data_IF_931409035929
#
_entry.id   IF_931409035929
#
_cell.length_a   1.000
_cell.length_b   1.000
_cell.length_c   1.000
_cell.angle_alpha   90.00
_cell.angle_beta   90.00
_cell.angle_gamma   90.00
#
_symmetry.space_group_name_H-M   'P 1'
#
loop_
_entity.id
_entity.type
_entity.pdbx_description
1 polymer ?
#
# COMPACT_ATOMS: atom_id res chain seq x y z
N UNK A 1 -17.18 -13.70 -0.42
CA UNK A 1 -16.90 -12.25 -0.97
C UNK A 1 -18.28 -11.51 -0.89
N UNK A 2 -18.14 -10.39 -0.14
CA UNK A 2 -19.41 -9.93 -0.01
C UNK A 2 -19.26 -8.38 -1.01
N UNK A 3 -20.12 -7.92 -1.53
CA UNK A 3 -19.85 -6.90 -2.52
C UNK A 3 -19.19 -5.28 -1.74
N UNK A 4 -19.27 -5.04 0.02
CA UNK A 4 -18.76 -4.51 0.51
C UNK A 4 -17.09 -4.69 0.26
N UNK A 5 -16.38 -5.53 -0.61
CA UNK A 5 -15.03 -5.61 -0.97
C UNK A 5 -14.18 -4.65 -1.56
N UNK A 6 -14.79 -3.85 -2.02
CA UNK A 6 -14.27 -2.49 -3.55
C UNK A 6 -14.24 -1.58 -3.14
N UNK A 7 -13.95 -0.52 -3.53
CA UNK A 7 -13.84 0.47 -3.37
C UNK A 7 -13.20 1.46 -4.52
N UNK A 8 -13.99 2.63 -4.54
CA UNK A 8 -13.47 3.35 -5.86
C UNK A 8 -12.38 3.57 -5.77
N UNK A 9 -11.38 3.91 -6.71
CA UNK A 9 -9.85 4.73 -6.84
C UNK A 9 -9.78 6.10 -6.48
N UNK A 10 -10.40 6.58 -6.64
CA UNK A 10 -10.83 8.36 -6.36
C UNK A 10 -11.03 8.27 -5.05
N UNK A 11 -11.40 7.05 -4.23
CA UNK A 11 -11.75 7.25 -2.55
C UNK A 11 -10.79 6.26 -1.80
N UNK A 12 -9.95 5.35 -2.31
CA UNK A 12 -8.86 4.98 -1.79
C UNK A 12 -7.71 5.72 -1.02
N UNK A 13 -7.28 7.20 -1.34
CA UNK A 13 -6.64 8.10 -0.27
C UNK A 13 -7.21 8.15 0.59
N UNK A 14 -7.92 8.87 0.91
CA UNK A 14 -8.94 9.07 2.17
C UNK A 14 -8.64 7.94 2.98
N UNK A 15 -9.35 6.87 2.32
CA UNK A 15 -9.42 5.30 3.02
C UNK A 15 -8.37 4.94 3.68
N UNK A 16 -6.56 5.15 3.18
CA UNK A 16 -5.54 4.67 3.60
C UNK A 16 -4.69 6.00 4.14
N UNK A 17 -5.22 6.95 4.12
CA UNK A 17 -3.90 8.21 4.62
C UNK A 17 -3.21 8.63 3.47
N UNK A 18 -3.11 7.99 2.29
CA UNK A 18 -1.90 8.17 0.72
C UNK A 18 -2.33 9.15 -0.15
N UNK A 19 -1.45 9.32 -0.42
CA UNK A 19 -1.54 10.33 -2.24
C UNK A 19 -2.05 9.51 -2.97
N UNK A 20 -2.38 10.24 -4.18
CA UNK A 20 -3.42 9.45 -5.22
C UNK A 20 -1.64 8.35 -6.10
N UNK A 21 -1.08 9.77 -6.41
CA UNK A 21 0.23 9.37 -6.69
C UNK A 21 0.76 7.45 -5.81
N UNK A 22 0.82 7.59 -4.67
CA UNK A 22 0.86 6.42 -4.38
C UNK A 22 0.42 5.04 -4.30
N UNK A 23 -0.90 5.26 -4.24
CA UNK A 23 -2.19 4.57 -4.88
C UNK A 23 -1.92 4.01 -6.11
N UNK A 24 -1.53 4.80 -7.09
CA UNK A 24 -1.32 4.62 -8.68
C UNK A 24 0.10 3.90 -8.63
N UNK A 25 1.17 3.80 -7.69
CA UNK A 25 2.69 3.26 -7.86
C UNK A 25 2.01 1.97 -7.42
N UNK A 26 1.43 1.62 -6.48
CA UNK A 26 0.90 0.06 -6.14
C UNK A 26 0.18 -0.44 -6.88
N UNK A 27 -0.79 0.25 -7.57
CA UNK A 27 -1.43 -0.41 -8.88
C UNK A 27 -0.52 -0.66 -9.88
N UNK A 28 0.74 -0.07 -9.96
CA UNK A 28 1.28 -0.54 -11.18
C UNK A 28 2.19 -1.31 -10.76
N UNK A 29 2.55 -1.58 -9.59
CA UNK A 29 3.18 -2.75 -9.02
C UNK A 29 2.46 -4.38 -9.32
N UNK A 30 1.20 -4.35 -9.64
CA UNK A 30 0.67 -5.01 -9.52
C UNK A 30 -0.70 -6.58 -8.31
N UNK A 31 -0.36 -5.39 -6.76
CA UNK A 31 -0.53 -6.46 -5.45
C UNK A 31 -2.25 -6.28 -5.41
N UNK A 32 -2.61 -5.34 -6.47
CA UNK A 32 -4.16 -5.27 -5.65
C UNK A 32 -4.74 -5.77 -6.81
N UNK A 33 -6.08 -6.25 -6.36
CA UNK A 33 -6.74 -7.01 -7.74
C UNK A 33 -7.43 -5.30 -8.38
N UNK A 34 -8.09 -5.49 -9.37
CA UNK A 34 -8.73 -3.77 -9.95
C UNK A 34 -9.78 -5.17 -10.76
N UNK A 35 -11.09 -4.05 -10.37
CA UNK A 35 -12.28 -4.01 -11.81
C UNK A 35 -12.73 -2.31 -12.50
N UNK A 36 -13.23 -2.87 -13.46
CA UNK A 36 -13.18 -1.88 -14.47
C UNK A 36 -14.76 -1.78 -15.28
N UNK A 37 -16.11 -1.84 -14.21
CA UNK A 37 -17.47 -1.60 -14.71
C UNK A 37 -17.90 -0.22 -15.17
N UNK A 38 -17.85 -0.14 -16.69
CA UNK A 38 -18.53 1.29 -17.50
C UNK A 38 -17.47 2.20 -17.42
N UNK A 39 -16.48 2.63 -16.35
CA UNK A 39 -15.19 2.88 -16.75
C UNK A 39 -14.49 3.69 -15.29
N UNK A 40 -15.49 3.17 -14.19
CA UNK A 40 -14.83 3.42 -12.92
C UNK A 40 -13.45 2.47 -12.51
N UNK A 41 -12.41 2.62 -12.06
CA UNK A 41 -11.87 2.11 -11.73
C UNK A 41 -12.11 1.55 -9.75
N UNK A 42 -12.06 0.02 -9.60
CA UNK A 42 -12.22 -0.18 -8.61
C UNK A 42 -11.23 -0.92 -7.77
N UNK A 43 -10.97 -1.01 -6.88
CA UNK A 43 -10.09 -1.47 -6.00
C UNK A 43 -10.44 -2.66 -4.98
N UNK A 44 -9.83 -3.75 -4.97
CA UNK A 44 -9.99 -4.73 -3.70
C UNK A 44 -9.54 -3.65 -2.54
N UNK A 45 -10.62 -3.73 -1.49
CA UNK A 45 -10.26 -3.42 -0.86
C UNK A 45 -9.34 -4.13 0.55
N UNK A 46 -9.78 -5.23 0.71
CA UNK A 46 -8.65 -6.16 1.54
C UNK A 46 -6.66 -6.20 1.05
N UNK A 47 -6.95 -6.26 -0.88
CA UNK A 47 -5.52 -5.86 -1.08
C UNK A 47 -5.15 -5.06 -1.17
N UNK A 48 -5.74 -3.97 -0.98
CA UNK A 48 -5.27 -1.98 -0.54
C UNK A 48 -4.63 -1.85 0.63
N UNK A 49 -5.37 -2.94 1.79
CA UNK A 49 -5.01 -2.61 2.96
C UNK A 49 -3.98 -3.45 3.38
N UNK A 50 -3.77 -4.32 3.42
CA UNK A 50 -2.37 -5.32 2.90
C UNK A 50 -1.12 -4.72 1.83
N UNK A 51 -1.34 -3.85 1.18
CA UNK A 51 -0.46 -3.53 0.68
C UNK A 51 0.33 -1.99 1.72
N UNK A 52 -0.84 -1.53 1.83
CA UNK A 52 -0.63 -0.27 3.05
C UNK A 52 0.17 -0.86 3.99
N UNK A 53 -0.04 -2.10 4.79
CA UNK A 53 0.31 -2.65 6.04
C UNK A 53 1.71 -2.79 5.64
N UNK A 54 2.10 -3.69 4.56
CA UNK A 54 3.22 -4.07 3.90
C UNK A 54 4.20 -3.09 3.75
N UNK A 55 3.93 -2.28 3.06
CA UNK A 55 4.60 -0.77 2.89
C UNK A 55 5.04 0.24 4.02
N UNK A 56 4.24 -0.04 4.95
CA UNK A 56 4.61 0.60 6.57
C UNK A 56 5.32 0.07 7.49
N UNK A 57 5.13 -1.08 7.27
CA UNK A 57 6.23 -1.91 8.01
C UNK A 57 7.78 -2.03 7.63
N UNK A 58 7.93 -2.12 6.30
CA UNK A 58 9.19 -1.91 5.45
C UNK A 58 9.51 -0.44 5.51
N UNK A 59 8.79 0.06 5.64
CA UNK A 59 9.51 1.85 6.31
C UNK A 59 10.17 1.69 7.35
N UNK A 60 8.88 1.28 8.56
CA UNK A 60 10.02 0.98 9.94
C UNK A 60 11.00 0.52 10.19
N UNK A 61 11.27 -1.02 9.38
CA UNK A 61 12.12 -1.49 9.70
C UNK A 61 13.35 -1.45 8.70
N UNK A 62 12.91 -0.32 7.42
CA UNK A 62 14.21 0.76 6.71
C UNK A 62 14.57 1.75 8.06
N UNK A 63 13.83 2.67 8.88
CA UNK A 63 14.33 3.49 9.95
C UNK A 63 14.89 2.77 10.87
N UNK A 64 14.43 1.83 11.17
CA UNK A 64 15.33 1.32 12.19
C UNK A 64 16.80 1.21 11.86
N UNK A 65 16.98 0.19 10.84
CA UNK A 65 18.19 -0.11 10.14
C UNK A 65 19.21 1.80 10.30
N UNK A 66 18.39 2.43 9.80
CA UNK A 66 19.53 3.73 9.41
C UNK A 66 19.54 4.17 10.66
N UNK A 67 19.37 3.71 11.95
CA UNK A 67 19.56 4.32 13.29
C UNK A 67 20.25 3.94 14.38
N UNK A 68 20.68 2.43 13.82
CA UNK A 68 21.46 1.22 14.02
C UNK A 68 23.13 1.85 13.73
N UNK A 69 24.00 2.28 14.20
CA UNK A 69 25.49 3.16 13.95
C UNK A 69 25.62 1.36 13.98
N UNK A 70 26.45 1.15 13.15
CA UNK A 70 27.47 -0.19 12.54
C UNK A 70 28.18 -0.13 13.83
N UNK A 71 27.87 -1.18 14.56
CA UNK A 71 28.72 -1.65 15.52
C UNK A 71 29.86 -2.47 14.96
N UNK A 72 30.43 -1.90 13.89
CA UNK A 72 32.25 -2.19 13.93
C UNK A 72 32.55 -2.39 14.75
N UNK A 73 32.65 -3.18 16.14
CA UNK A 73 33.82 -3.44 16.70
C UNK A 73 33.78 -4.77 17.10
N UNK A 74 34.50 -5.30 16.03
CA UNK A 74 36.21 -5.20 16.09
C UNK A 74 36.48 -6.61 17.23
N UNK A 75 36.70 -7.45 16.19
CA UNK A 75 37.64 -8.52 17.13
C UNK A 75 38.73 -9.36 15.71
#
# INVERSE_FOLDING_TARGET
MTASDWILAADAPARVGRSRATIYAWLTEGNIRTWRPGRKLWLNLPDLLDVERSKTAARLTAAERKLQPMSHAGQ
#
